data_IF_456240052098
#
_entry.id   IF_456240052098
#
_cell.length_a   1.000
_cell.length_b   1.000
_cell.length_c   1.000
_cell.angle_alpha   90.00
_cell.angle_beta   90.00
_cell.angle_gamma   90.00
#
_symmetry.space_group_name_H-M   'P 1'
#
loop_
_entity.id
_entity.type
_entity.pdbx_description
1 polymer ?
#
# COMPACT_ATOMS: atom_id res chain seq x y z
N UNK A 1 31.64 13.22 19.62
CA UNK A 1 32.26 12.29 18.57
C UNK A 1 31.75 10.58 18.74
N UNK A 2 31.75 10.34 20.02
CA UNK A 2 31.11 9.21 20.54
C UNK A 2 29.42 9.05 20.07
N UNK A 3 28.90 10.18 20.77
CA UNK A 3 27.70 9.96 20.89
C UNK A 3 27.24 10.13 19.26
N UNK A 4 27.70 10.60 18.36
CA UNK A 4 27.34 10.97 16.94
C UNK A 4 27.61 9.21 16.40
N UNK A 5 28.46 8.43 16.48
CA UNK A 5 28.30 7.32 15.72
C UNK A 5 27.49 6.55 16.36
N UNK A 6 26.69 6.49 18.21
CA UNK A 6 26.17 5.57 18.81
C UNK A 6 24.39 6.30 18.27
N UNK A 7 24.38 7.51 17.95
CA UNK A 7 22.71 7.80 17.37
C UNK A 7 22.90 7.42 16.10
N UNK A 8 23.79 7.61 14.96
CA UNK A 8 23.93 7.13 14.00
C UNK A 8 23.80 5.41 13.53
N UNK A 9 24.18 4.36 15.04
CA UNK A 9 23.86 3.24 14.32
C UNK A 9 22.69 2.78 15.05
N UNK A 10 21.62 3.73 16.39
CA UNK A 10 20.64 3.39 16.20
C UNK A 10 19.79 3.78 15.33
N UNK A 11 19.89 4.73 14.95
CA UNK A 11 19.23 5.43 13.03
C UNK A 11 19.00 4.73 12.11
N UNK A 12 20.26 4.12 11.67
CA UNK A 12 19.88 2.58 11.05
C UNK A 12 19.24 1.50 11.26
N UNK A 13 19.61 0.93 12.54
CA UNK A 13 19.30 -0.05 13.10
C UNK A 13 17.30 0.26 13.44
N UNK A 14 16.96 1.27 13.77
CA UNK A 14 15.44 1.42 13.46
C UNK A 14 14.83 1.52 11.99
N UNK A 15 15.34 2.37 10.85
CA UNK A 15 15.55 1.75 9.25
C UNK A 15 15.15 0.07 9.11
N UNK A 16 16.39 -0.30 9.51
CA UNK A 16 16.18 -1.65 9.20
C UNK A 16 15.09 -2.39 9.78
N UNK A 17 15.11 -2.20 11.41
CA UNK A 17 13.64 -2.92 11.50
C UNK A 17 12.26 -2.43 11.31
N UNK A 18 12.32 -0.87 10.85
CA UNK A 18 10.79 -0.46 9.94
C UNK A 18 10.89 -1.30 8.67
N UNK A 19 11.83 -1.54 8.23
CA UNK A 19 11.90 -2.33 6.77
C UNK A 19 11.53 -3.65 6.99
N UNK A 20 12.07 -4.32 7.66
CA UNK A 20 11.52 -5.97 7.60
C UNK A 20 10.27 -5.60 8.57
N UNK A 21 9.50 -5.10 9.60
CA UNK A 21 8.41 -5.04 9.78
C UNK A 21 7.62 -4.75 8.55
N UNK A 22 8.01 -4.02 7.79
CA UNK A 22 6.71 -3.51 6.71
C UNK A 22 6.43 -4.52 5.82
N UNK A 23 8.01 -5.40 5.53
CA UNK A 23 8.18 -6.42 4.30
C UNK A 23 7.20 -7.55 5.51
N UNK A 24 7.23 -8.31 6.64
CA UNK A 24 6.22 -8.94 6.92
C UNK A 24 4.71 -8.67 6.67
N UNK A 25 4.61 -7.65 6.53
CA UNK A 25 3.25 -6.76 7.05
C UNK A 25 2.87 -6.79 5.70
N UNK A 26 3.71 -6.62 4.57
CA UNK A 26 3.07 -6.82 2.94
C UNK A 26 3.02 -8.00 2.41
N UNK A 27 3.73 -8.59 3.17
CA UNK A 27 3.84 -10.26 2.64
C UNK A 27 2.07 -10.70 3.14
N UNK A 28 2.07 -10.73 4.28
CA UNK A 28 0.91 -10.64 5.42
C UNK A 28 -0.47 -10.33 4.71
N UNK A 29 -0.34 -9.13 3.84
CA UNK A 29 -1.54 -8.64 3.14
C UNK A 29 -1.95 -9.64 2.32
N UNK A 30 -0.55 -9.93 1.09
CA UNK A 30 -0.77 -10.05 0.07
C UNK A 30 -1.27 -11.48 0.22
N UNK A 31 -0.81 -11.88 0.95
CA UNK A 31 -1.66 -14.13 1.20
C UNK A 31 -3.16 -13.44 1.83
N UNK A 32 -3.83 -12.11 2.68
CA UNK A 32 -5.34 -12.06 3.03
C UNK A 32 -5.73 -12.09 0.93
N UNK A 33 -5.06 -10.94 0.63
CA UNK A 33 -5.52 -11.21 -1.14
C UNK A 33 -5.82 -12.11 -1.79
N UNK A 34 -4.56 -13.22 -1.61
CA UNK A 34 -5.09 -14.32 -2.48
C UNK A 34 -5.79 -15.15 -1.64
N UNK A 35 -5.62 -15.16 -0.19
CA UNK A 35 -6.77 -15.67 0.48
C UNK A 35 -8.49 -15.77 0.11
N UNK A 36 -8.35 -14.48 0.21
CA UNK A 36 -9.90 -13.78 -0.31
C UNK A 36 -10.41 -14.14 -1.63
N UNK A 37 -9.19 -14.04 -2.58
CA UNK A 37 -9.94 -14.15 -4.22
C UNK A 37 -10.09 -16.08 -4.10
N UNK A 38 -9.22 -16.61 -3.46
CA UNK A 38 -9.73 -18.16 -2.98
C UNK A 38 -10.85 -18.57 -3.09
N UNK A 39 -11.45 -17.84 -1.80
CA UNK A 39 -12.70 -18.00 -1.15
C UNK A 39 -13.82 -17.82 -2.11
N UNK A 40 -13.65 -16.52 -3.00
CA UNK A 40 -14.67 -16.14 -4.12
C UNK A 40 -14.82 -17.61 -5.15
N UNK A 41 -14.08 -18.37 -5.24
CA UNK A 41 -14.48 -19.52 -6.18
C UNK A 41 -15.57 -20.57 -5.48
N UNK A 42 -16.19 -20.36 -4.82
CA UNK A 42 -17.38 -21.08 -4.41
C UNK A 42 -18.86 -21.09 -3.95
N UNK A 43 -19.07 -19.28 -3.70
CA UNK A 43 -20.28 -18.86 -3.56
C UNK A 43 -20.69 -17.63 -3.89
N UNK A 44 -22.28 -17.29 -4.33
CA UNK A 44 -22.53 -16.22 -4.56
C UNK A 44 -21.53 -14.85 -3.82
N UNK A 45 -20.94 -14.05 -4.58
CA UNK A 45 -19.93 -12.97 -4.50
C UNK A 45 -20.47 -12.03 -3.11
N UNK A 46 -20.24 -11.98 -1.92
CA UNK A 46 -20.66 -11.34 -0.61
C UNK A 46 -20.24 -9.70 -1.17
N UNK A 47 -21.05 -8.50 -1.47
CA UNK A 47 -20.30 -7.50 -1.10
C UNK A 47 -18.94 -7.11 -0.69
N UNK A 48 -19.03 -7.45 0.70
CA UNK A 48 -17.98 -7.39 1.98
C UNK A 48 -17.12 -8.44 1.48
N UNK A 49 -16.91 -9.19 0.91
CA UNK A 49 -15.69 -10.35 0.33
C UNK A 49 -15.13 -9.74 -0.44
N UNK A 50 -15.69 -8.84 -1.58
CA UNK A 50 -14.86 -8.03 -2.59
C UNK A 50 -14.28 -6.77 -1.84
N UNK A 51 -14.86 -6.04 -0.91
CA UNK A 51 -14.32 -5.00 0.14
C UNK A 51 -13.44 -5.21 0.87
N UNK A 52 -13.31 -6.64 1.62
CA UNK A 52 -12.01 -7.02 1.89
C UNK A 52 -10.86 -7.68 1.65
N UNK A 53 -10.86 -8.32 0.09
CA UNK A 53 -10.31 -8.39 -0.59
C UNK A 53 -9.59 -6.62 -1.12
N UNK A 54 -10.00 -6.16 -1.49
CA UNK A 54 -9.39 -4.77 -2.23
C UNK A 54 -9.35 -3.83 -0.81
N UNK A 55 -9.34 -3.86 0.33
CA UNK A 55 -8.87 -3.35 1.38
C UNK A 55 -7.30 -3.79 1.57
N UNK A 56 -7.55 -5.47 1.75
CA UNK A 56 -6.24 -6.10 1.42
C UNK A 56 -5.33 -5.68 0.36
N UNK A 57 -5.73 -5.65 -0.80
CA UNK A 57 -4.64 -4.96 -1.65
C UNK A 57 -4.45 -3.85 -1.33
N UNK A 58 -5.38 -3.39 -0.80
CA UNK A 58 -4.75 -1.33 -0.66
C UNK A 58 -3.59 -1.08 0.23
N UNK A 59 -3.51 -2.46 1.44
CA UNK A 59 -2.86 -2.14 2.64
C UNK A 59 -1.40 -2.96 1.83
N UNK A 60 -1.48 -4.12 0.84
CA UNK A 60 -0.38 -4.61 0.08
C UNK A 60 0.37 -3.24 -0.49
N UNK A 61 -0.40 -2.54 -1.34
CA UNK A 61 0.47 -1.19 -2.09
C UNK A 61 1.21 -0.39 -1.24
N UNK A 62 0.31 -0.24 -0.11
CA UNK A 62 1.00 0.96 0.88
C UNK A 62 1.95 0.52 1.22
N UNK A 63 2.44 -0.71 1.87
CA UNK A 63 3.56 -1.68 2.05
C UNK A 63 4.65 -1.59 1.63
N UNK A 64 4.28 -1.96 0.12
CA UNK A 64 5.13 -2.44 -1.17
C UNK A 64 5.68 -0.36 -1.10
N UNK A 65 5.35 0.53 -1.30
CA UNK A 65 5.24 1.72 -1.46
C UNK A 65 6.22 2.45 -0.31
N UNK A 66 6.06 2.08 0.88
CA UNK A 66 6.61 2.20 2.08
C UNK A 66 8.10 1.49 1.81
N UNK A 67 8.46 0.42 1.48
CA UNK A 67 9.67 -0.34 1.38
C UNK A 67 10.49 0.58 0.44
N UNK A 68 9.86 1.13 -0.92
CA UNK A 68 10.85 1.80 -1.42
C UNK A 68 11.20 3.02 -1.26
N UNK A 69 10.14 3.67 -0.62
CA UNK A 69 10.80 4.72 -0.16
C UNK A 69 11.87 4.55 1.03
N UNK A 70 11.49 3.84 1.55
CA UNK A 70 12.59 3.34 3.06
C UNK A 70 13.76 2.94 2.58
N UNK A 71 13.96 2.24 1.10
CA UNK A 71 15.31 1.80 0.43
C UNK A 71 15.96 2.99 -0.42
N UNK A 72 15.17 3.50 -0.88
CA UNK A 72 15.95 5.06 -1.53
C UNK A 72 16.28 5.72 -0.30
N UNK A 73 15.63 6.01 0.74
CA UNK A 73 16.20 6.78 1.96
C UNK A 73 17.67 6.39 2.20
N UNK A 74 17.68 4.98 2.75
CA UNK A 74 18.98 4.46 2.93
C UNK A 74 20.19 4.79 1.50
N UNK A 75 19.60 4.40 0.25
CA UNK A 75 20.72 4.23 -0.92
C UNK A 75 21.04 6.00 -0.98
N UNK A 76 19.97 6.80 -1.11
CA UNK A 76 20.59 8.08 -1.53
C UNK A 76 20.71 9.55 -0.56
N UNK A 77 20.11 8.66 0.63
CA UNK A 77 20.52 9.43 1.83
C UNK A 77 19.87 10.77 2.17
N UNK A 78 19.02 11.03 1.07
CA UNK A 78 17.49 12.15 0.50
C UNK A 78 16.05 11.38 0.67
N UNK A 79 15.40 11.83 1.48
CA UNK A 79 14.07 11.93 1.14
C UNK A 79 13.52 11.95 0.00
N UNK A 80 12.78 11.79 -0.94
CA UNK A 80 12.54 12.07 -2.25
C UNK A 80 10.96 12.62 -2.10
N UNK A 81 10.69 13.52 -2.12
CA UNK A 81 9.22 14.21 -2.09
C UNK A 81 8.31 13.46 -2.46
N UNK A 82 8.55 12.82 -4.57
CA UNK A 82 7.66 12.78 -4.70
C UNK A 82 7.01 10.81 -4.10
N UNK A 83 8.41 10.23 -3.57
CA UNK A 83 7.90 8.72 -3.23
C UNK A 83 6.75 9.25 -1.87
N UNK A 84 7.32 10.37 -0.52
CA UNK A 84 6.44 10.72 0.38
C UNK A 84 4.87 11.07 -0.50
N UNK A 85 4.58 11.68 -1.53
CA UNK A 85 3.35 12.03 -1.69
C UNK A 85 2.99 10.68 -2.62
N UNK A 86 3.33 9.65 -3.08
CA UNK A 86 3.01 8.35 -3.37
C UNK A 86 2.66 7.71 -2.37
N UNK A 87 3.14 7.52 -1.89
CA UNK A 87 2.72 6.71 0.01
C UNK A 87 1.33 7.70 0.46
N UNK A 88 1.01 8.81 0.31
CA UNK A 88 0.43 9.54 1.01
C UNK A 88 -1.17 9.58 -0.16
N UNK A 89 -0.80 9.39 -1.53
CA UNK A 89 -1.74 9.61 -2.23
C UNK A 89 -2.75 8.22 -2.37
N UNK A 90 -1.34 6.91 -2.16
CA UNK A 90 -1.90 5.40 -1.68
C UNK A 90 -2.86 5.35 -0.64
N UNK A 91 -2.48 6.06 0.97
CA UNK A 91 -3.00 6.25 1.70
C UNK A 91 -4.31 6.83 1.69
N UNK A 92 -4.61 8.44 1.13
CA UNK A 92 -5.60 8.72 1.16
C UNK A 92 -6.56 8.10 0.39
N UNK A 93 -6.11 7.17 -1.03
CA UNK A 93 -7.09 6.24 -1.47
C UNK A 93 -8.09 5.46 -0.49
N UNK A 94 -6.83 4.93 0.18
CA UNK A 94 -7.57 3.86 1.01
C UNK A 94 -8.65 4.46 2.26
N UNK A 95 -8.30 5.56 2.56
CA UNK A 95 -9.01 6.27 3.27
C UNK A 95 -10.11 6.51 3.39
N UNK A 96 -10.46 6.99 1.82
CA UNK A 96 -11.67 7.33 1.02
C UNK A 96 -12.49 6.01 0.53
N UNK A 97 -11.38 4.72 0.22
CA UNK A 97 -12.29 3.35 0.11
C UNK A 97 -13.12 3.16 1.50
N UNK A 98 -12.22 3.20 2.59
CA UNK A 98 -12.88 2.68 4.00
C UNK A 98 -13.98 3.81 4.31
N UNK A 99 -13.83 5.17 3.82
CA UNK A 99 -14.86 6.04 3.83
C UNK A 99 -16.03 5.94 3.04
N UNK A 100 -15.54 5.90 1.51
CA UNK A 100 -16.93 5.19 0.33
C UNK A 100 -17.20 4.11 0.67
N UNK A 101 -16.52 2.97 1.58
CA UNK A 101 -17.62 1.89 1.74
C UNK A 101 -18.50 1.61 2.61
N UNK A 102 -19.72 1.24 1.95
CA UNK A 102 -20.75 1.61 2.69
C UNK A 102 -21.01 0.03 3.94
N UNK A 103 -20.15 0.50 4.97
CA UNK A 103 -21.14 -0.88 6.05
C UNK A 103 -21.96 -0.30 6.89
N UNK A 104 -22.87 0.55 6.33
CA UNK A 104 -24.64 0.93 6.36
C UNK A 104 -25.23 1.07 5.57
N UNK A 105 -25.25 0.75 4.05
CA UNK A 105 -25.77 0.91 3.16
C UNK A 105 -25.71 0.10 1.85
N UNK A 106 -26.68 -1.04 1.47
CA UNK A 106 -26.44 -1.95 0.23
C UNK A 106 -25.35 -1.43 -1.00
N UNK A 107 -24.53 -2.43 -1.07
CA UNK A 107 -23.60 -2.19 -2.37
C UNK A 107 -24.09 -1.94 -3.15
N UNK A 108 -23.71 -0.75 -3.79
CA UNK A 108 -23.95 -0.25 -5.59
C UNK A 108 -22.64 -0.70 -6.56
N UNK A 109 -22.99 -1.69 -7.70
CA UNK A 109 -21.82 -1.74 -8.51
C UNK A 109 -21.18 -0.89 -9.13
N UNK A 110 -21.87 0.72 -9.08
CA UNK A 110 -21.47 0.89 -9.47
C UNK A 110 -20.33 1.70 -8.55
N UNK A 111 -20.31 1.64 -7.06
CA UNK A 111 -19.13 2.24 -6.32
C UNK A 111 -17.76 1.02 -6.74
N UNK A 112 -18.21 -0.23 -6.91
CA UNK A 112 -16.43 -1.35 -7.08
C UNK A 112 -16.49 -0.71 -8.31
N UNK A 113 -16.66 -0.61 -9.58
CA UNK A 113 -16.06 0.29 -10.86
C UNK A 113 -15.22 1.85 -10.05
N UNK A 114 -15.92 2.58 -9.71
CA UNK A 114 -15.14 3.42 -9.17
C UNK A 114 -13.66 3.42 -8.36
N UNK A 115 -13.70 2.41 -7.77
CA UNK A 115 -12.47 1.86 -6.74
C UNK A 115 -11.69 1.08 -7.87
N UNK A 116 -12.01 0.12 -8.96
CA UNK A 116 -11.28 -0.38 -9.93
C UNK A 116 -10.69 0.38 -11.05
N UNK A 117 -11.53 1.90 -10.84
CA UNK A 117 -11.12 2.97 -11.68
C UNK A 117 -9.71 3.47 -11.04
N UNK A 118 -9.94 3.81 -9.64
CA UNK A 118 -9.11 4.78 -8.56
C UNK A 118 -7.50 3.42 -8.71
N UNK A 119 -7.77 2.31 -8.22
CA UNK A 119 -6.91 1.11 -8.13
C UNK A 119 -6.09 1.24 -9.98
N UNK A 120 -6.81 1.33 -11.01
CA UNK A 120 -6.22 1.64 -12.02
C UNK A 120 -5.58 2.94 -12.29
N UNK A 121 -5.69 4.04 -11.79
CA UNK A 121 -5.52 5.22 -12.12
C UNK A 121 -4.15 5.19 -11.07
N UNK A 122 -3.81 4.47 -10.18
CA UNK A 122 -2.77 4.70 -8.82
C UNK A 122 -1.58 3.91 -10.44
N UNK A 123 -2.10 2.72 -10.58
CA UNK A 123 -1.68 1.54 -11.49
C UNK A 123 -0.85 2.56 -12.90
N UNK A 124 -1.68 3.12 -13.81
CA UNK A 124 -1.48 4.28 -14.86
C UNK A 124 -0.64 5.25 -14.38
N UNK A 125 -0.36 5.92 -13.14
CA UNK A 125 0.31 6.53 -12.52
C UNK A 125 1.96 6.42 -12.61
N UNK A 126 1.94 5.09 -12.01
CA UNK A 126 3.36 4.27 -11.32
C UNK A 126 3.72 4.10 -13.01
N UNK A 127 3.07 3.42 -13.78
CA UNK A 127 3.63 2.90 -15.25
C UNK A 127 4.03 4.32 -15.56
N UNK A 128 3.42 5.55 -15.92
CA UNK A 128 3.88 6.73 -16.63
C UNK A 128 5.23 6.90 -16.03
N UNK A 129 5.15 7.00 -14.49
CA UNK A 129 6.53 7.35 -13.62
C UNK A 129 7.34 6.93 -13.67
N UNK A 130 7.34 5.35 -13.90
CA UNK A 130 8.53 4.59 -14.51
C UNK A 130 9.21 4.72 -16.22
N UNK A 131 8.20 5.22 -16.92
CA UNK A 131 8.20 5.11 -18.50
C UNK A 131 8.71 6.70 -18.41
N UNK A 132 8.97 7.61 -17.71
CA UNK A 132 9.13 8.96 -17.84
C UNK A 132 10.99 8.96 -17.10
N UNK A 133 11.52 7.78 -16.07
CA UNK A 133 12.81 7.94 -15.79
C UNK A 133 13.62 6.85 -16.49
N UNK A 134 13.10 6.39 -17.89
CA UNK A 134 13.59 5.54 -19.03
C UNK A 134 13.77 6.96 -20.10
#
# INVERSE_FOLDING_TARGET
>A
MKLDILLKNIEISLYVVAIIVTIVLAVYSFYLVVEGLAGLRGAPYPEDAVYSILASLFLFIIFVELIDTFVTYIQEKEIIVYKIIDVALVALARELFIYISPTNKSFDINHAYALVAALGVIGVIDYLQHRARR
#
